data_IF_553127144110
#
_entry.id   IF_553127144110
#
_cell.length_a   1.000
_cell.length_b   1.000
_cell.length_c   1.000
_cell.angle_alpha   90.00
_cell.angle_beta   90.00
_cell.angle_gamma   90.00
#
_symmetry.space_group_name_H-M   'P 1'
#
loop_
_entity.id
_entity.type
_entity.pdbx_description
1 polymer ?
#
# COMPACT_ATOMS: atom_id res chain seq x y z
N UNK A 1 -7.88 -0.63 -7.75
CA UNK A 1 -8.08 -1.35 -6.32
C UNK A 1 -9.77 -1.58 -6.90
N UNK A 2 -10.31 -2.69 -6.60
CA UNK A 2 -11.43 -2.93 -6.62
C UNK A 2 -12.62 -3.21 -5.83
N UNK A 3 -13.85 -1.79 -6.29
CA UNK A 3 -14.86 -1.81 -5.32
C UNK A 3 -15.91 -2.62 -5.58
N UNK A 4 -16.06 -3.25 -6.53
CA UNK A 4 -17.45 -4.21 -6.70
C UNK A 4 -17.37 -4.38 -7.91
N UNK A 5 -18.65 -5.09 -8.80
CA UNK A 5 -18.90 -5.53 -9.61
C UNK A 5 -19.99 -5.43 -9.98
N UNK A 6 -20.11 -4.58 -11.13
CA UNK A 6 -21.22 -4.21 -11.57
C UNK A 6 -21.61 -4.51 -13.38
N UNK A 7 -22.83 -4.57 -13.71
CA UNK A 7 -23.16 -5.24 -14.96
C UNK A 7 -23.77 -4.39 -15.80
N UNK A 8 -23.27 -3.71 -17.29
CA UNK A 8 -23.51 -2.74 -18.13
C UNK A 8 -24.15 -3.50 -19.59
N UNK A 9 -24.63 -2.56 -20.13
CA UNK A 9 -24.94 -2.96 -21.43
C UNK A 9 -24.53 -2.62 -22.18
N UNK A 10 -24.06 -2.97 -23.11
CA UNK A 10 -23.46 -2.27 -24.47
C UNK A 10 -23.35 -3.50 -25.72
N UNK A 11 -24.25 -2.44 -26.67
CA UNK A 11 -24.97 -2.58 -27.42
C UNK A 11 -25.98 -3.92 -27.48
N UNK A 12 -26.64 -3.78 -26.59
CA UNK A 12 -27.75 -4.71 -26.03
C UNK A 12 -27.36 -5.96 -25.21
N UNK A 13 -25.88 -6.13 -25.01
CA UNK A 13 -25.50 -7.76 -24.38
C UNK A 13 -25.17 -6.70 -22.80
N UNK A 14 -25.51 -7.92 -22.06
CA UNK A 14 -24.57 -7.86 -20.48
C UNK A 14 -23.52 -7.98 -20.50
N UNK A 15 -22.34 -7.09 -19.98
CA UNK A 15 -21.63 -7.32 -19.71
C UNK A 15 -21.07 -7.34 -18.27
N UNK A 16 -20.22 -7.96 -17.54
CA UNK A 16 -19.93 -7.62 -16.03
C UNK A 16 -18.63 -6.62 -16.29
N UNK A 17 -18.29 -5.87 -15.44
CA UNK A 17 -17.22 -5.10 -15.12
C UNK A 17 -17.15 -5.34 -13.82
N UNK A 18 -15.79 -4.85 -13.27
CA UNK A 18 -15.21 -4.41 -12.25
C UNK A 18 -15.41 -2.96 -12.15
N UNK A 19 -16.16 -2.26 -10.80
CA UNK A 19 -15.84 -0.95 -10.74
C UNK A 19 -14.04 -0.96 -9.90
N UNK A 20 -13.45 0.06 -10.38
CA UNK A 20 -11.58 0.06 -9.64
C UNK A 20 -11.97 1.64 -9.90
N UNK A 21 -11.39 2.19 -7.82
CA UNK A 21 -10.93 3.25 -7.94
C UNK A 21 -10.17 3.24 -7.31
N UNK A 22 -9.63 4.42 -8.06
CA UNK A 22 -8.17 4.88 -7.36
C UNK A 22 -8.61 6.41 -6.76
N UNK A 23 -7.51 6.96 -6.24
CA UNK A 23 -7.36 8.48 -5.28
C UNK A 23 -8.16 9.59 -6.40
N UNK A 24 -7.88 9.64 -7.56
CA UNK A 24 -8.01 10.53 -8.62
C UNK A 24 -9.53 10.51 -9.18
N UNK A 25 -9.72 9.07 -10.11
CA UNK A 25 -10.78 8.58 -10.65
C UNK A 25 -11.61 7.31 -10.78
N UNK A 26 -12.44 7.10 -11.01
CA UNK A 26 -13.01 5.46 -11.35
C UNK A 26 -12.99 5.31 -12.29
N UNK A 27 -12.79 3.86 -13.04
CA UNK A 27 -13.13 3.05 -13.86
C UNK A 27 -13.65 1.79 -13.88
N UNK A 28 -14.30 1.38 -15.17
CA UNK A 28 -14.27 -0.04 -15.09
C UNK A 28 -13.55 -1.11 -16.17
N UNK A 29 -13.89 -1.95 -15.72
CA UNK A 29 -12.40 -3.27 -16.20
C UNK A 29 -13.44 -4.27 -16.45
N UNK A 30 -13.57 -5.34 -17.70
CA UNK A 30 -14.38 -6.24 -18.44
C UNK A 30 -13.71 -7.27 -17.16
N UNK A 31 -14.73 -8.46 -16.42
CA UNK A 31 -14.29 -9.28 -15.61
C UNK A 31 -13.32 -10.47 -16.14
N UNK A 32 -13.46 -10.54 -17.28
CA UNK A 32 -12.49 -11.63 -17.66
C UNK A 32 -11.06 -11.18 -18.11
N UNK A 33 -10.67 -9.48 -17.49
CA UNK A 33 -9.57 -8.90 -17.63
C UNK A 33 -8.99 -9.24 -16.27
N UNK A 34 -9.76 -9.58 -15.26
CA UNK A 34 -9.06 -9.69 -13.48
C UNK A 34 -7.72 -9.91 -13.69
N UNK A 35 -6.96 -11.27 -14.20
CA UNK A 35 -6.21 -11.99 -14.22
C UNK A 35 -5.04 -11.15 -14.56
N UNK A 36 -5.20 -10.01 -15.47
CA UNK A 36 -4.03 -9.12 -15.42
C UNK A 36 -3.07 -8.54 -14.52
N UNK A 37 -2.11 -8.43 -14.73
CA UNK A 37 -0.74 -8.15 -13.61
C UNK A 37 -1.26 -6.57 -13.52
N UNK A 38 -1.83 -5.87 -14.20
CA UNK A 38 -2.35 -4.45 -13.58
C UNK A 38 -3.07 -4.40 -12.78
N UNK A 39 -3.73 -5.28 -12.26
CA UNK A 39 -4.97 -5.71 -11.54
C UNK A 39 -4.67 -6.35 -10.25
N UNK A 40 -5.02 -6.52 -8.74
CA UNK A 40 -5.09 -6.85 -7.99
C UNK A 40 -6.45 -6.84 -6.91
N UNK A 41 -6.67 -7.82 -6.40
CA UNK A 41 -8.05 -7.70 -5.25
C UNK A 41 -7.81 -6.71 -4.12
N UNK A 42 -8.65 -5.87 -3.75
CA UNK A 42 -8.55 -5.05 -3.18
C UNK A 42 -8.19 -5.43 -1.43
N UNK A 43 -7.76 -5.28 -0.73
CA UNK A 43 -6.95 -5.87 0.13
C UNK A 43 -8.62 -5.95 1.56
N UNK A 44 -8.31 -6.93 2.39
CA UNK A 44 -9.17 -7.22 3.28
C UNK A 44 -9.30 -6.48 4.67
N UNK A 45 -10.14 -5.54 5.00
CA UNK A 45 -9.94 -5.26 6.42
C UNK A 45 -8.77 -5.66 7.41
N UNK A 46 -8.92 -7.29 7.44
CA UNK A 46 -8.14 -7.86 8.17
C UNK A 46 -6.37 -7.59 7.73
N UNK A 47 -6.14 -7.44 6.72
CA UNK A 47 -5.25 -7.05 6.13
C UNK A 47 -4.34 -5.99 6.57
N UNK A 48 -5.55 -4.92 6.19
CA UNK A 48 -5.51 -3.39 7.32
C UNK A 48 -5.00 -3.49 8.09
N UNK A 49 -5.64 -3.97 8.92
CA UNK A 49 -5.78 -4.16 10.63
C UNK A 49 -4.32 -4.73 10.76
N UNK A 50 -3.67 -5.73 10.35
CA UNK A 50 -2.37 -6.31 10.63
C UNK A 50 -1.50 -5.29 10.30
N UNK A 51 -1.51 -4.54 9.21
CA UNK A 51 -0.50 -3.21 8.47
C UNK A 51 -0.07 -2.60 9.86
N UNK A 52 -1.46 -2.07 10.05
CA UNK A 52 -1.87 -0.93 11.39
C UNK A 52 -1.15 -1.12 12.75
N UNK A 53 -1.03 -2.31 12.32
CA UNK A 53 -0.51 -3.24 13.99
C UNK A 53 1.06 -3.32 14.16
N UNK A 54 1.34 -3.52 12.72
CA UNK A 54 2.70 -3.59 12.23
C UNK A 54 3.75 -1.96 12.33
N UNK A 55 3.18 -1.30 11.97
CA UNK A 55 3.46 0.22 12.10
C UNK A 55 3.52 0.55 13.69
N UNK A 56 2.86 0.29 14.48
CA UNK A 56 3.00 0.42 15.96
C UNK A 56 3.94 -0.82 16.89
N UNK A 57 4.38 -1.71 16.04
CA UNK A 57 5.13 -1.91 16.60
C UNK A 57 6.71 -1.96 16.42
N UNK A 58 7.75 -1.71 17.23
CA UNK A 58 9.04 -1.39 17.42
C UNK A 58 9.89 -1.81 16.04
N UNK A 59 10.45 -1.04 15.29
CA UNK A 59 10.91 -1.05 13.87
C UNK A 59 12.65 -1.85 13.89
N UNK A 60 12.64 -2.95 12.90
CA UNK A 60 13.99 -3.44 12.91
C UNK A 60 15.04 -3.01 12.18
N UNK A 61 16.47 -2.97 12.64
CA UNK A 61 17.59 -2.57 12.11
C UNK A 61 17.53 -3.05 10.82
N UNK A 62 17.32 -2.26 9.19
CA UNK A 62 18.15 -2.86 8.29
C UNK A 62 19.27 -3.38 8.09
N UNK A 63 19.33 -4.01 6.88
CA UNK A 63 21.30 -4.93 6.62
C UNK A 63 21.80 -3.54 6.33
N UNK A 64 22.96 -3.87 6.99
CA UNK A 64 24.41 -2.42 6.40
C UNK A 64 24.65 -2.58 4.79
N UNK A 65 24.25 -3.84 4.16
CA UNK A 65 24.49 -4.12 3.29
C UNK A 65 23.53 -3.48 2.06
N UNK A 66 23.71 -2.49 1.39
CA UNK A 66 23.65 -1.98 0.15
C UNK A 66 22.33 -2.74 -0.59
N UNK A 67 22.75 -3.46 -0.77
CA UNK A 67 22.43 -4.86 -1.72
C UNK A 67 21.10 -5.37 -1.47
N UNK A 68 21.82 -6.08 -0.57
CA UNK A 68 20.33 -6.40 0.66
C UNK A 68 18.92 -5.38 0.77
N UNK A 69 19.24 -4.14 1.23
CA UNK A 69 18.59 -3.51 0.66
C UNK A 69 17.74 -3.15 0.01
N UNK A 70 18.38 -2.45 -1.17
CA UNK A 70 18.08 -2.66 -2.44
C UNK A 70 16.84 -3.83 -2.58
N UNK A 71 16.82 -5.51 -2.60
CA UNK A 71 16.56 -6.91 -2.89
C UNK A 71 15.56 -6.53 -2.12
N UNK A 72 15.41 -6.22 -1.13
CA UNK A 72 14.06 -6.36 -0.07
C UNK A 72 12.93 -5.34 -0.25
N UNK A 73 13.23 -3.94 -1.00
CA UNK A 73 12.43 -3.07 -1.02
C UNK A 73 11.91 -3.35 -2.54
N UNK A 74 12.98 -4.29 -3.24
CA UNK A 74 12.25 -4.48 -4.71
C UNK A 74 11.49 -5.78 -4.38
N UNK A 75 11.28 -6.48 -3.87
CA UNK A 75 10.77 -8.16 -3.37
C UNK A 75 9.18 -6.64 -2.79
N UNK A 76 9.54 -6.51 -1.64
CA UNK A 76 8.06 -5.81 -1.13
C UNK A 76 7.41 -5.26 -2.47
N UNK A 77 8.05 -4.39 -3.13
CA UNK A 77 6.99 -3.59 -4.16
C UNK A 77 6.62 -5.06 -5.24
N UNK A 78 7.00 -6.09 -5.18
CA UNK A 78 6.92 -6.90 -6.36
C UNK A 78 5.33 -7.55 -5.17
N UNK A 79 5.65 -7.75 -4.26
CA UNK A 79 4.63 -8.80 -3.46
C UNK A 79 3.20 -8.16 -2.88
N UNK A 80 3.56 -6.71 -2.20
CA UNK A 80 2.88 -5.85 -2.68
C UNK A 80 1.27 -5.99 -1.19
N UNK A 81 2.15 -6.95 -0.63
CA UNK A 81 1.18 -6.68 0.70
C UNK A 81 1.15 -5.38 1.59
N UNK A 82 -0.17 -5.53 1.96
CA UNK A 82 -0.15 -4.19 3.68
C UNK A 82 0.89 -4.36 4.50
N UNK A 83 0.79 -5.40 5.05
CA UNK A 83 1.60 -5.97 6.23
C UNK A 83 3.32 -5.97 5.70
N UNK A 84 4.04 -6.16 4.59
CA UNK A 84 5.37 -6.22 4.26
C UNK A 84 5.84 -5.06 4.02
N UNK A 85 4.58 -4.15 3.15
CA UNK A 85 4.36 -2.57 2.84
C UNK A 85 4.37 -1.66 4.20
N UNK A 86 3.61 -2.19 5.37
CA UNK A 86 4.30 -1.43 6.59
C UNK A 86 5.07 -1.54 7.35
N UNK A 87 5.69 -2.76 7.56
CA UNK A 87 6.97 -3.54 7.88
C UNK A 87 8.76 -2.63 7.18
N UNK A 88 7.83 -2.56 6.16
CA UNK A 88 9.37 -1.99 5.59
C UNK A 88 9.17 -0.28 5.44
N UNK A 89 8.09 0.31 5.77
CA UNK A 89 7.93 1.85 5.73
C UNK A 89 8.31 2.13 7.01
N UNK A 90 7.86 1.35 7.63
CA UNK A 90 8.50 1.47 8.92
C UNK A 90 10.21 1.21 9.85
N UNK A 91 10.55 0.43 9.23
CA UNK A 91 12.03 -0.25 9.28
C UNK A 91 12.93 1.29 8.31
N UNK A 92 12.33 1.92 7.72
CA UNK A 92 13.02 2.79 6.74
C UNK A 92 12.83 4.10 7.43
N UNK A 93 11.54 4.33 8.41
CA UNK A 93 11.19 5.32 8.46
C UNK A 93 12.41 5.36 9.46
N UNK A 94 12.85 4.60 10.66
CA UNK A 94 13.80 4.16 11.41
C UNK A 94 15.21 4.83 10.81
N UNK A 95 15.29 4.50 9.91
CA UNK A 95 16.89 4.21 9.49
C UNK A 95 17.13 6.01 9.14
N UNK A 96 16.28 6.35 8.37
CA UNK A 96 16.08 7.89 8.34
C UNK A 96 16.18 8.63 9.68
N UNK A 97 15.88 8.04 11.03
CA UNK A 97 15.71 9.07 12.36
C UNK A 97 17.40 8.66 12.19
N UNK A 98 17.74 7.30 12.43
CA UNK A 98 19.54 6.80 13.04
C UNK A 98 19.97 7.42 12.44
N UNK A 99 19.97 7.73 10.57
CA UNK A 99 21.58 8.41 10.09
C UNK A 99 21.13 9.59 9.09
N UNK A 100 19.96 10.18 10.00
CA UNK A 100 19.89 11.75 9.37
C UNK A 100 18.71 11.92 7.57
N UNK A 101 19.08 10.83 7.10
CA UNK A 101 18.61 10.80 5.56
C UNK A 101 18.48 9.38 5.19
N UNK A 102 18.07 9.01 4.28
CA UNK A 102 18.26 8.12 3.20
C UNK A 102 18.77 8.50 1.98
N UNK A 103 19.14 7.67 1.36
CA UNK A 103 19.66 7.36 -0.03
C UNK A 103 18.48 8.08 -0.69
N UNK A 104 18.83 8.04 -2.18
CA UNK A 104 17.37 8.68 -3.21
C UNK A 104 16.36 7.33 -3.58
N UNK A 105 17.25 6.44 -3.59
CA UNK A 105 16.60 5.14 -3.70
C UNK A 105 15.54 4.55 -2.29
N UNK A 106 15.93 5.02 -1.66
CA UNK A 106 14.94 4.99 -0.33
C UNK A 106 14.19 5.90 0.09
N UNK A 107 14.46 7.26 -0.27
CA UNK A 107 13.57 7.81 -0.17
C UNK A 107 12.53 7.74 -1.01
N UNK A 108 12.72 7.43 -2.12
CA UNK A 108 11.88 7.59 -3.16
C UNK A 108 10.83 6.08 -3.02
N UNK A 109 11.13 5.02 -2.23
CA UNK A 109 10.70 3.99 -2.33
C UNK A 109 9.66 3.90 -0.63
N UNK A 110 10.28 5.12 0.25
CA UNK A 110 9.30 4.73 1.39
C UNK A 110 7.93 5.96 1.24
N UNK A 111 8.21 6.63 0.04
CA UNK A 111 7.68 7.62 -0.45
C UNK A 111 6.30 7.12 -1.40
N UNK A 112 6.47 6.42 -1.91
CA UNK A 112 5.59 5.12 -2.97
C UNK A 112 4.85 4.55 -2.28
N UNK A 113 5.88 3.89 -1.28
CA UNK A 113 4.89 2.97 -0.05
C UNK A 113 3.50 3.47 0.60
N UNK A 114 4.40 4.59 1.11
CA UNK A 114 3.22 5.13 2.19
C UNK A 114 1.95 5.55 1.32
N UNK A 115 2.22 5.72 -0.02
CA UNK A 115 1.03 6.71 -0.82
C UNK A 115 0.41 5.38 -1.04
N UNK A 116 0.78 4.24 -1.38
CA UNK A 116 0.48 3.31 -1.73
C UNK A 116 -0.52 2.67 -0.36
N UNK A 117 -0.27 2.77 0.49
CA UNK A 117 -0.82 1.91 1.66
C UNK A 117 -1.50 2.95 2.37
N UNK A 118 -2.04 4.29 1.74
CA UNK A 118 -2.80 5.11 2.45
C UNK A 118 -3.66 5.09 1.51
N UNK A 119 -3.40 4.89 -0.02
CA UNK A 119 -4.67 4.65 -0.59
C UNK A 119 -5.72 3.66 -0.30
N UNK A 120 -5.21 2.34 -0.24
CA UNK A 120 -5.67 1.15 0.11
C UNK A 120 -6.18 1.22 1.19
N UNK A 121 -6.00 1.93 2.63
CA UNK A 121 -6.29 2.07 3.60
C UNK A 121 -7.48 2.76 3.67
N UNK A 122 -7.19 3.80 2.91
CA UNK A 122 -8.56 5.07 2.97
C UNK A 122 -9.71 3.92 2.05
N UNK A 123 -9.84 3.38 1.26
CA UNK A 123 -10.48 2.69 0.47
C UNK A 123 -11.23 1.38 1.20
N UNK A 124 -10.43 0.74 1.78
CA UNK A 124 -10.85 -0.41 2.44
C UNK A 124 -11.61 0.14 4.23
N UNK A 125 -11.17 1.09 4.12
CA UNK A 125 -11.87 1.51 6.14
C UNK A 125 -13.06 2.63 5.81
N UNK A 126 -13.44 3.66 3.97
CA UNK A 126 -14.15 4.15 3.90
C UNK A 126 -13.35 5.83 4.59
N UNK A 127 -11.98 6.04 4.69
CA UNK A 127 -11.80 7.31 4.97
C UNK A 127 -11.29 8.29 4.41
N UNK A 128 -11.17 9.47 4.54
CA UNK A 128 -10.24 10.28 4.00
C UNK A 128 -8.97 10.18 3.71
N UNK A 129 -8.13 10.21 2.92
CA UNK A 129 -6.71 9.81 2.68
C UNK A 129 -6.07 11.01 3.30
N UNK A 130 -6.03 12.07 3.32
CA UNK A 130 -5.46 13.28 4.60
C UNK A 130 -5.71 13.04 5.72
N UNK A 131 -6.66 12.37 6.44
CA UNK A 131 -6.81 11.50 7.69
C UNK A 131 -5.80 9.96 8.28
N UNK A 132 -5.84 9.49 7.45
CA UNK A 132 -4.96 7.99 7.12
C UNK A 132 -3.67 8.81 6.75
N UNK A 133 -3.16 9.41 5.90
CA UNK A 133 -1.81 9.55 6.35
C UNK A 133 -1.29 10.49 7.07
N UNK A 134 -2.07 11.29 7.81
CA UNK A 134 -2.02 11.87 9.33
C UNK A 134 -2.06 10.28 9.90
N UNK A 135 -2.43 9.59 10.17
CA UNK A 135 -2.85 8.74 10.94
C UNK A 135 -1.40 7.75 11.04
N UNK A 136 -1.20 7.61 9.70
CA UNK A 136 0.20 6.48 9.51
C UNK A 136 1.29 7.45 10.35
N UNK A 137 1.69 8.83 9.74
CA UNK A 137 2.40 9.45 9.89
C UNK A 137 2.80 9.30 11.78
N UNK A 138 1.72 9.59 12.36
CA UNK A 138 1.68 9.57 13.55
C UNK A 138 1.94 8.14 14.44
N UNK A 139 1.74 6.95 14.07
CA UNK A 139 2.10 5.87 13.94
C UNK A 139 3.77 5.70 14.34
N UNK A 140 3.84 5.87 12.75
CA UNK A 140 5.69 6.02 12.73
C UNK A 140 6.25 6.81 13.79
N UNK A 141 5.62 8.06 14.13
CA UNK A 141 6.49 8.50 14.94
C UNK A 141 6.48 8.69 16.82
N UNK A 142 5.60 7.79 17.01
CA UNK A 142 5.20 7.24 18.19
C UNK A 142 4.75 5.91 18.29
N UNK A 143 6.08 4.97 17.65
CA UNK A 143 5.85 3.45 17.92
C UNK A 143 5.22 2.84 19.39
N UNK A 144 4.45 1.78 19.56
CA UNK A 144 4.63 1.32 20.80
C UNK A 144 5.47 0.25 21.42
N UNK A 145 6.09 0.96 22.39
CA UNK A 145 7.05 0.01 22.96
C UNK A 145 6.43 -1.41 24.06
#
# INVERSE_FOLDING_TARGET
QIKGVEVKRISGEKVSYFRIQTTDSTFWMPVDQMDSEVLRPLSSLEEIQLAIATLQRPPKSMSSDHNARKNRIRRVQLQNTPEDTARLIRDLRARQRDRGELNLEESSAIRTLKQRLVEEWSLVMDKKSEKVASRLDDLLDHPAL
#
